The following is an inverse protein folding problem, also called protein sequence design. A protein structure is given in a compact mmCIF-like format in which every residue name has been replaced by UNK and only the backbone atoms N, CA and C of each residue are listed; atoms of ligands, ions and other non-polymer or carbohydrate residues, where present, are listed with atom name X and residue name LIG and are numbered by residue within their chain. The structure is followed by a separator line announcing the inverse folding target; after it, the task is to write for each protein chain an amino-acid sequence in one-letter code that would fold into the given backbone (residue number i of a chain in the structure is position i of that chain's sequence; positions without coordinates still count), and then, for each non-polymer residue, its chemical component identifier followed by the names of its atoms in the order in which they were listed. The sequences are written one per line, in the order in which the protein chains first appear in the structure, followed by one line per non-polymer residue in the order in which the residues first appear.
data_IF_688497383658
#
_entry.id   IF_688497383658
#
_cell.length_a   1.000
_cell.length_b   1.000
_cell.length_c   1.000
_cell.angle_alpha   90.00
_cell.angle_beta   90.00
_cell.angle_gamma   90.00
#
_symmetry.space_group_name_H-M   'P 1'
#
loop_
_entity.id
_entity.type
_entity.pdbx_description
1 polymer ?
#
# COMPACT_ATOMS: atom_id res chain seq x y z
N UNK A 1 -39.27 -70.41 -13.11
CA UNK A 1 -39.17 -68.83 -13.73
C UNK A 1 -39.06 -68.11 -12.96
N UNK A 2 -37.75 -67.85 -12.19
CA UNK A 2 -37.49 -66.55 -11.31
C UNK A 2 -36.83 -65.53 -11.91
N UNK A 3 -37.89 -64.28 -11.95
CA UNK A 3 -37.30 -62.76 -12.14
C UNK A 3 -36.51 -62.47 -10.94
N UNK A 4 -35.73 -61.68 -11.06
CA UNK A 4 -34.07 -61.12 -10.09
C UNK A 4 -35.00 -59.55 -10.73
N UNK A 5 -35.29 -59.05 -9.69
CA UNK A 5 -35.40 -57.68 -9.33
C UNK A 5 -34.00 -56.98 -9.29
N UNK A 6 -33.14 -56.81 -9.82
CA UNK A 6 -31.82 -55.62 -8.96
C UNK A 6 -32.56 -54.05 -9.08
N UNK A 7 -32.24 -54.35 -7.30
CA UNK A 7 -32.50 -52.69 -6.77
C UNK A 7 -31.52 -52.13 -7.05
N UNK A 8 -31.35 -51.03 -8.18
CA UNK A 8 -30.24 -49.93 -7.70
C UNK A 8 -30.58 -48.91 -6.77
N UNK A 9 -29.31 -49.29 -5.93
CA UNK A 9 -29.54 -47.91 -4.98
C UNK A 9 -28.15 -47.12 -4.76
N UNK A 10 -29.18 -45.57 -5.48
CA UNK A 10 -28.24 -44.86 -6.41
C UNK A 10 -27.40 -43.94 -4.86
N UNK A 11 -26.17 -43.76 -4.51
CA UNK A 11 -25.87 -43.32 -3.55
C UNK A 11 -25.39 -41.83 -4.26
N UNK A 12 -25.66 -40.73 -3.61
CA UNK A 12 -26.03 -39.18 -3.58
C UNK A 12 -24.67 -38.85 -2.59
N UNK A 13 -23.88 -38.99 -3.40
CA UNK A 13 -23.10 -37.76 -2.28
C UNK A 13 -22.89 -36.47 -3.08
N UNK A 14 -23.36 -35.87 -1.99
CA UNK A 14 -23.74 -34.48 -1.43
C UNK A 14 -22.32 -33.62 -1.22
N UNK A 15 -21.87 -32.72 -2.26
CA UNK A 15 -20.30 -32.26 -2.49
C UNK A 15 -20.89 -30.62 -1.75
N UNK A 16 -20.73 -30.98 0.05
CA UNK A 16 -20.28 -30.08 0.38
C UNK A 16 -19.35 -28.98 -0.28
N UNK A 17 -19.68 -28.21 -1.39
CA UNK A 17 -18.68 -26.89 -1.19
C UNK A 17 -18.10 -25.89 -0.48
N UNK A 18 -17.21 -26.16 0.49
CA UNK A 18 -16.73 -25.37 1.62
C UNK A 18 -16.51 -23.86 0.61
N UNK A 19 -17.00 -23.08 0.40
CA UNK A 19 -16.77 -21.70 -0.19
C UNK A 19 -16.39 -20.74 1.16
N UNK A 20 -15.43 -21.00 1.27
CA UNK A 20 -14.14 -20.51 1.88
C UNK A 20 -13.92 -19.42 1.69
N UNK A 21 -14.46 -18.13 1.25
CA UNK A 21 -14.86 -16.96 1.05
C UNK A 21 -14.04 -16.26 1.69
N UNK A 22 -12.62 -16.14 1.65
CA UNK A 22 -11.90 -14.27 2.49
C UNK A 22 -13.07 -13.51 2.39
N UNK A 23 -13.27 -13.27 3.90
CA UNK A 23 -13.93 -12.02 3.61
C UNK A 23 -13.39 -11.30 3.08
N UNK A 24 -13.91 -10.40 2.14
CA UNK A 24 -13.46 -9.07 1.71
C UNK A 24 -13.47 -8.04 2.81
N UNK A 25 -12.17 -7.93 3.32
CA UNK A 25 -11.65 -6.59 4.51
C UNK A 25 -12.67 -5.88 3.98
N UNK A 26 -14.00 -5.26 4.77
CA UNK A 26 -14.94 -4.35 4.01
C UNK A 26 -14.40 -2.89 5.25
N UNK A 27 -13.71 -1.87 4.53
CA UNK A 27 -13.47 -1.30 5.70
C UNK A 27 -14.54 0.05 5.46
N UNK A 28 -14.39 0.67 6.43
CA UNK A 28 -15.01 2.00 6.71
C UNK A 28 -14.94 3.16 5.88
N UNK A 29 -16.34 3.99 5.67
CA UNK A 29 -16.07 5.34 4.78
C UNK A 29 -14.40 6.33 4.93
N UNK A 30 -14.19 6.21 6.52
CA UNK A 30 -12.64 7.24 6.88
C UNK A 30 -11.69 6.38 6.23
N UNK A 31 -12.21 4.40 6.39
CA UNK A 31 -10.74 3.96 5.94
C UNK A 31 -10.20 4.13 4.67
N UNK A 32 -11.31 4.00 4.05
CA UNK A 32 -11.26 4.25 2.36
C UNK A 32 -10.96 5.93 2.10
N UNK A 33 -11.19 6.34 2.96
CA UNK A 33 -11.06 8.70 2.75
C UNK A 33 -8.93 8.06 2.94
N UNK A 34 -8.44 7.92 3.59
CA UNK A 34 -7.42 7.56 4.26
C UNK A 34 -6.61 6.44 3.09
N UNK A 35 -7.37 5.57 2.32
CA UNK A 35 -6.44 4.71 1.49
C UNK A 35 -6.86 5.43 0.30
N UNK A 36 -7.79 6.18 0.06
CA UNK A 36 -8.00 7.43 -1.20
C UNK A 36 -6.68 8.17 -0.91
N UNK A 37 -6.35 8.85 -0.05
CA UNK A 37 -5.00 9.74 0.15
C UNK A 37 -3.90 8.87 0.32
N UNK A 38 -3.58 7.76 0.13
CA UNK A 38 -2.22 7.18 -0.34
C UNK A 38 -2.07 6.97 -1.63
N UNK A 39 -3.33 6.46 -2.17
CA UNK A 39 -2.93 6.62 -3.64
C UNK A 39 -2.91 7.57 -4.10
N UNK A 40 -3.68 9.11 -3.79
CA UNK A 40 -3.36 10.15 -4.54
C UNK A 40 -1.63 10.94 -4.58
N UNK A 41 -0.91 10.30 -3.03
CA UNK A 41 0.43 10.52 -2.73
C UNK A 41 0.97 10.22 -3.62
N UNK A 42 1.10 8.36 -3.94
CA UNK A 42 1.59 7.97 -4.72
C UNK A 42 1.70 7.96 -6.31
N UNK A 43 0.40 8.48 -6.63
CA UNK A 43 -0.38 9.23 -8.14
C UNK A 43 0.59 10.28 -8.19
N UNK A 44 0.68 11.67 -7.49
CA UNK A 44 1.46 12.52 -7.12
C UNK A 44 3.07 12.46 -7.81
N UNK A 45 3.44 11.47 -6.84
CA UNK A 45 4.96 11.32 -6.47
C UNK A 45 5.65 11.04 -7.78
N UNK A 46 4.70 9.59 -8.39
CA UNK A 46 4.57 8.80 -10.01
C UNK A 46 4.90 9.56 -11.02
N UNK A 47 4.18 10.71 -10.76
CA UNK A 47 4.15 11.95 -11.62
C UNK A 47 5.52 13.29 -11.59
N UNK A 48 6.18 12.78 -10.99
CA UNK A 48 6.94 14.26 -10.34
C UNK A 48 6.30 15.46 -9.91
N UNK A 49 4.94 15.51 -9.38
CA UNK A 49 4.22 16.09 -9.02
C UNK A 49 4.85 16.70 -7.42
N UNK A 50 5.65 17.19 -6.81
CA UNK A 50 6.43 17.43 -5.92
C UNK A 50 5.48 17.97 -4.89
N UNK A 51 4.85 18.78 -5.27
CA UNK A 51 3.14 19.55 -4.13
C UNK A 51 2.48 18.88 -3.50
N UNK A 52 2.57 17.51 -3.25
CA UNK A 52 2.27 16.86 -2.36
C UNK A 52 3.19 17.14 -0.87
N UNK A 53 3.99 17.39 -1.14
CA UNK A 53 4.93 17.31 0.27
C UNK A 53 4.72 18.53 0.90
N UNK A 54 4.21 19.66 -0.37
CA UNK A 54 3.91 20.85 0.42
C UNK A 54 2.29 20.82 1.31
N UNK A 55 1.73 19.92 0.44
CA UNK A 55 -0.31 19.89 1.11
C UNK A 55 -0.33 18.87 1.32
N UNK A 56 0.33 18.02 1.71
CA UNK A 56 0.03 16.61 2.22
C UNK A 56 1.20 15.71 3.67
N UNK A 57 1.85 16.66 3.63
CA UNK A 57 3.05 16.22 4.70
C UNK A 57 2.80 17.29 5.69
N UNK A 58 2.88 16.97 7.12
CA UNK A 58 2.55 17.61 8.48
C UNK A 58 4.20 18.58 8.42
N UNK A 59 4.76 19.51 8.43
CA UNK A 59 5.46 20.44 9.25
C UNK A 59 6.53 19.88 10.35
N UNK A 60 6.04 18.88 11.14
CA UNK A 60 7.17 18.37 11.71
C UNK A 60 7.15 16.80 12.04
N UNK A 61 6.78 16.37 10.49
CA UNK A 61 6.97 14.84 10.05
C UNK A 61 8.28 14.62 10.58
N UNK A 62 8.63 13.09 10.63
CA UNK A 62 9.61 12.48 10.62
C UNK A 62 9.35 10.77 9.90
N UNK A 63 10.43 10.64 8.95
CA UNK A 63 10.15 9.60 8.21
C UNK A 63 11.98 8.12 7.96
N UNK A 64 11.49 6.98 8.31
CA UNK A 64 13.05 6.62 8.27
C UNK A 64 12.74 5.10 7.40
N UNK A 65 13.32 5.48 5.90
CA UNK A 65 13.52 4.43 5.13
C UNK A 65 14.38 3.77 5.45
N UNK A 66 14.19 2.53 5.42
CA UNK A 66 14.68 1.07 4.60
C UNK A 66 16.52 1.70 4.44
N UNK A 67 17.24 1.37 5.24
CA UNK A 67 18.67 1.82 4.70
C UNK A 67 19.85 2.88 5.65
N UNK A 68 18.41 4.11 6.12
CA UNK A 68 18.61 5.15 6.63
C UNK A 68 19.27 5.16 7.81
N UNK A 69 20.27 5.54 8.06
CA UNK A 69 21.47 5.29 9.66
C UNK A 69 20.33 6.33 10.41
N UNK A 70 19.61 7.26 9.97
CA UNK A 70 18.70 7.92 11.22
C UNK A 70 17.29 8.75 10.54
N UNK A 71 16.50 9.20 11.39
CA UNK A 71 15.26 9.45 10.72
C UNK A 71 15.74 11.00 10.02
N UNK A 72 14.61 11.11 9.19
CA UNK A 72 15.27 11.98 8.00
C UNK A 72 13.65 13.61 8.37
N UNK A 73 13.65 14.51 7.91
CA UNK A 73 12.42 15.48 8.53
C UNK A 73 12.08 15.96 6.78
N UNK A 74 10.78 16.97 6.72
CA UNK A 74 10.18 17.53 5.29
C UNK A 74 11.15 18.34 4.65
N UNK A 75 12.36 19.08 5.05
CA UNK A 75 13.15 19.05 4.28
C UNK A 75 14.25 18.62 3.36
N UNK A 76 14.92 17.56 4.28
CA UNK A 76 15.42 15.93 3.66
C UNK A 76 14.50 15.21 2.82
N UNK A 77 13.13 14.90 2.86
CA UNK A 77 12.46 14.91 1.96
C UNK A 77 12.06 15.22 0.78
N UNK A 78 11.72 16.98 0.51
CA UNK A 78 12.06 17.57 -0.15
C UNK A 78 13.04 17.41 -1.45
N UNK A 79 14.70 17.63 -0.55
CA UNK A 79 15.24 17.26 -1.47
C UNK A 79 15.63 16.20 -2.00
N UNK A 80 15.26 14.97 -1.77
CA UNK A 80 15.44 13.52 -2.28
C UNK A 80 14.50 13.32 -3.15
N UNK A 81 13.42 13.89 -2.84
CA UNK A 81 11.86 13.74 -4.28
C UNK A 81 12.52 14.57 -5.22
N UNK A 82 13.50 15.97 -5.18
CA UNK A 82 13.84 16.47 -6.22
C UNK A 82 14.81 15.37 -7.36
N UNK A 83 15.97 15.11 -6.16
CA UNK A 83 16.68 14.44 -6.81
C UNK A 83 16.36 12.74 -7.66
N UNK A 84 15.61 12.64 -6.79
CA UNK A 84 14.83 11.04 -7.68
C UNK A 84 14.29 11.29 -8.64
N UNK A 85 13.24 12.46 -8.80
CA UNK A 85 12.34 13.06 -9.97
C UNK A 85 13.11 13.43 -11.04
N UNK A 86 14.54 13.69 -10.66
CA UNK A 86 15.29 14.03 -11.86
C UNK A 86 16.02 12.85 -12.46
N UNK A 87 16.16 11.82 -11.51
CA UNK A 87 17.09 10.88 -11.79
C UNK A 87 16.63 9.67 -12.11
N UNK A 88 15.10 9.40 -12.09
CA UNK A 88 14.74 8.40 -12.21
C UNK A 88 12.83 8.68 -13.03
N UNK A 89 12.45 7.38 -13.24
CA UNK A 89 10.80 7.71 -14.09
C UNK A 89 10.21 6.06 -13.66
N UNK A 90 9.24 6.44 -12.67
CA UNK A 90 8.72 5.19 -12.21
C UNK A 90 7.62 4.95 -13.87
N UNK A 91 7.72 3.87 -14.14
CA UNK A 91 7.26 3.57 -15.47
C UNK A 91 5.67 2.60 -15.25
N UNK A 92 5.64 1.57 -13.85
CA UNK A 92 4.24 1.56 -13.53
C UNK A 92 4.74 1.47 -11.84
N UNK A 93 3.34 1.31 -10.45
CA UNK A 93 3.93 1.38 -9.31
C UNK A 93 2.42 0.46 -9.22
N UNK A 94 1.92 -0.28 -8.02
CA UNK A 94 1.08 -1.12 -7.27
C UNK A 94 0.87 -0.75 -5.92
N UNK A 95 0.18 -0.69 -4.82
CA UNK A 95 -0.02 -0.29 -3.51
C UNK A 95 -1.08 -1.24 -3.08
N UNK A 96 -0.92 -2.20 -2.08
CA UNK A 96 -1.72 -3.20 -1.84
C UNK A 96 -1.79 -2.88 -0.14
N UNK A 97 -3.15 -2.31 0.14
CA UNK A 97 -3.84 -2.10 1.21
C UNK A 97 -3.57 -3.40 2.23
N UNK A 98 -3.12 -3.54 3.68
CA UNK A 98 -3.25 -4.07 4.83
C UNK A 98 -4.06 -4.19 6.10
N UNK A 99 -3.87 -2.89 5.98
CA UNK A 99 -4.55 -2.67 7.33
C UNK A 99 -4.42 -0.80 7.13
N UNK A 100 -5.45 -0.79 7.92
CA UNK A 100 -5.62 0.92 8.61
C UNK A 100 -6.47 1.24 9.55
N UNK A 101 -5.33 1.58 10.77
CA UNK A 101 -6.35 1.31 12.07
C UNK A 101 -6.46 2.85 12.22
N UNK A 102 -7.49 3.26 13.17
CA UNK A 102 -7.92 5.29 13.22
C UNK A 102 -8.16 5.14 14.42
N UNK A 103 -7.69 5.61 15.75
CA UNK A 103 -8.23 6.29 16.31
C UNK A 103 -8.10 7.64 16.84
N UNK A 104 -9.09 8.34 17.40
CA UNK A 104 -9.09 10.17 16.84
C UNK A 104 -8.86 10.54 15.85
N UNK A 105 -7.95 11.62 16.01
CA UNK A 105 -7.28 12.25 15.08
C UNK A 105 -6.11 11.43 14.43
N UNK A 106 -5.71 10.34 14.48
CA UNK A 106 -4.62 9.64 14.17
C UNK A 106 -4.91 8.09 13.37
N UNK A 107 -4.21 7.91 12.45
CA UNK A 107 -4.51 6.55 11.33
C UNK A 107 -3.26 6.28 11.50
N UNK A 108 -3.08 4.71 11.51
CA UNK A 108 -1.84 4.11 11.10
C UNK A 108 -2.38 3.04 9.76
N UNK A 109 -1.23 3.42 8.73
CA UNK A 109 -1.96 2.92 7.07
C UNK A 109 -0.82 1.83 7.54
N UNK A 110 -1.15 0.72 6.88
CA UNK A 110 -0.06 -0.51 6.63
C UNK A 110 -0.29 -1.03 5.09
N UNK A 111 1.10 -0.99 4.31
CA UNK A 111 0.53 -1.67 2.95
C UNK A 111 1.84 -1.78 2.35
N UNK A 112 1.56 -2.98 1.32
CA UNK A 112 2.83 -3.58 0.63
C UNK A 112 2.98 -2.80 -1.26
N UNK A 113 4.10 -2.28 -1.65
CA UNK A 113 4.00 -1.89 -2.70
C UNK A 113 5.21 -2.88 -4.03
N UNK A 114 4.96 -2.56 -5.24
CA UNK A 114 5.44 -2.58 -6.16
C UNK A 114 5.71 -1.72 -7.60
N UNK A 115 6.96 -1.02 -7.57
CA UNK A 115 7.51 0.09 -8.77
C UNK A 115 8.44 -0.78 -9.43
N UNK A 116 7.69 -0.68 -10.68
CA UNK A 116 8.87 -0.58 -11.57
C UNK A 116 9.07 0.89 -12.04
N UNK A 117 10.97 0.66 -12.41
CA UNK A 117 11.21 2.23 -13.10
C UNK A 117 12.40 1.90 -13.56
N UNK A 118 13.13 3.25 -14.14
CA UNK A 118 14.32 3.44 -15.19
C UNK A 118 14.79 4.80 -14.17
N UNK A 119 16.28 4.45 -14.38
CA UNK A 119 17.30 5.24 -14.20
C UNK A 119 17.73 5.92 -15.53
N UNK A 120 18.40 7.26 -14.98
CA UNK A 120 19.36 8.11 -15.81
C UNK A 120 20.03 7.63 -16.84
N UNK A 121 20.24 5.85 -16.52
CA UNK A 121 21.11 5.14 -17.09
C UNK A 121 20.21 4.49 -18.52
N UNK A 122 19.51 4.46 -18.36
CA UNK A 122 17.81 3.92 -18.80
C UNK A 122 17.98 2.19 -18.40
N UNK A 123 18.33 2.29 -17.32
CA UNK A 123 18.47 0.35 -16.42
C UNK A 123 17.54 0.68 -15.68
N UNK A 124 16.73 -0.86 -15.72
CA UNK A 124 15.47 -0.88 -15.49
C UNK A 124 15.48 -1.71 -14.05
N UNK A 125 14.50 -1.72 -12.71
CA UNK A 125 14.45 -2.07 -12.61
C UNK A 125 12.99 -2.42 -11.23
N UNK A 126 12.99 -3.77 -10.52
CA UNK A 126 11.80 -3.57 -10.28
C UNK A 126 11.65 -4.20 -8.46
N UNK A 127 11.40 -3.36 -7.49
CA UNK A 127 11.44 -3.40 -6.03
C UNK A 127 9.88 -4.06 -5.58
N UNK A 128 10.19 -4.57 -4.44
CA UNK A 128 8.96 -4.23 -3.85
C UNK A 128 9.44 -3.92 -2.65
N UNK A 129 8.12 -3.31 -1.59
CA UNK A 129 8.72 -3.04 -0.40
C UNK A 129 7.18 -3.02 0.36
N UNK A 130 7.05 -2.49 2.01
CA UNK A 130 5.87 -2.36 2.35
C UNK A 130 6.66 -0.44 3.26
N UNK A 131 5.11 -0.01 4.01
CA UNK A 131 5.53 1.33 4.60
C UNK A 131 4.38 0.95 5.74
N UNK A 132 4.84 1.45 7.10
CA UNK A 132 3.60 1.78 7.97
C UNK A 132 3.54 3.52 7.84
N UNK A 133 2.53 3.88 8.14
CA UNK A 133 2.36 5.12 7.47
C UNK A 133 1.60 5.98 8.66
N UNK A 134 1.85 6.73 9.70
CA UNK A 134 1.17 7.46 10.27
C UNK A 134 1.11 8.97 9.70
N UNK A 135 -0.94 8.93 9.93
CA UNK A 135 -1.41 10.03 9.58
C UNK A 135 -1.93 11.26 10.66
N UNK A 136 -1.93 12.58 11.01
CA UNK A 136 -2.72 13.02 11.94
C UNK A 136 -3.97 13.83 10.88
N UNK A 137 -5.46 13.90 11.69
CA UNK A 137 -6.06 15.00 10.97
C UNK A 137 -6.08 16.07 11.78
N UNK A 138 -5.28 17.69 10.89
CA UNK A 138 -5.61 18.90 11.68
C UNK A 138 -6.22 19.28 11.03
N UNK A 139 -7.72 20.27 11.48
CA UNK A 139 -8.37 21.29 10.58
C UNK A 139 -9.01 20.84 9.81
N UNK A 140 -9.51 19.37 10.23
CA UNK A 140 -10.25 18.63 9.11
C UNK A 140 -9.68 17.77 7.36
N UNK A 141 -8.30 17.96 7.93
CA UNK A 141 -7.18 17.25 6.61
C UNK A 141 -6.51 16.40 7.32
N UNK A 142 -6.58 15.36 6.88
CA UNK A 142 -5.46 14.35 7.08
C UNK A 142 -4.09 14.49 6.28
N UNK A 143 -2.88 14.82 7.33
CA UNK A 143 -1.69 14.54 6.93
C UNK A 143 -0.54 14.00 6.65
N UNK A 144 0.48 13.25 6.37
CA UNK A 144 1.42 12.42 6.97
C UNK A 144 2.18 12.79 8.01
N UNK A 145 2.42 12.17 9.49
CA UNK A 145 3.58 12.76 10.40
C UNK A 145 4.15 12.34 10.29
N UNK A 146 4.20 10.74 10.13
CA UNK A 146 5.61 9.93 10.06
C UNK A 146 5.16 8.94 8.89
N UNK A 147 6.43 7.92 9.06
CA UNK A 147 6.08 6.82 8.06
C UNK A 147 7.72 5.94 8.00
N UNK A 148 7.54 4.75 8.27
CA UNK A 148 9.06 3.71 8.49
C UNK A 148 8.52 2.62 7.27
N UNK A 149 9.49 2.45 6.55
CA UNK A 149 9.23 1.13 5.40
C UNK A 149 10.65 1.52 4.39
N UNK A 150 10.00 0.91 3.21
CA UNK A 150 11.20 1.02 1.86
C UNK A 150 11.52 -0.04 1.47
N UNK A 151 12.39 -0.60 0.55
CA UNK A 151 12.25 -1.62 -0.43
C UNK A 151 12.85 -3.13 0.82
N UNK A 152 12.61 -4.18 0.43
CA UNK A 152 12.86 -5.48 0.89
C UNK A 152 13.95 -5.61 0.07
N UNK A 153 15.23 -6.39 1.29
CA UNK A 153 16.78 -6.61 1.09
C UNK A 153 16.25 -7.44 0.16
N UNK A 154 17.20 -7.44 -0.74
CA UNK A 154 17.33 -8.26 -2.06
C UNK A 154 18.27 -9.07 -1.65
N UNK A 155 18.05 -10.19 -1.34
CA UNK A 155 18.86 -12.14 -0.28
C UNK A 155 19.82 -11.99 -1.41
#
# INVERSE_FOLDING_TARGET
MFKRVMAVVAVSIALAAFAGGAAAQTWSAEQQEIWQFEQQQWKMAAAKDLSWIDTMVHPNMRYWETGDPMPRDKASLKHWSRFMSENSTVLNQEIFPIAATITGNIAVVQYHYMIASENYKKERETVTGRYTDVLIKENGRWMFIAWAGGDNKKD
#
